data_IF_108572039956
#
_entry.id   IF_108572039956
#
_cell.length_a   1.000
_cell.length_b   1.000
_cell.length_c   1.000
_cell.angle_alpha   90.00
_cell.angle_beta   90.00
_cell.angle_gamma   90.00
#
_symmetry.space_group_name_H-M   'P 1'
#
loop_
_entity.id
_entity.type
_entity.pdbx_description
1 polymer ?
#
# COMPACT_ATOMS: atom_id res chain seq x y z
N UNK A 1 12.17 23.83 5.53
CA UNK A 1 11.90 23.15 6.76
C UNK A 1 10.18 22.58 6.75
N UNK A 2 9.67 21.32 7.24
CA UNK A 2 8.61 20.91 6.71
C UNK A 2 7.44 21.59 7.26
N UNK A 3 6.22 22.32 7.34
CA UNK A 3 5.04 22.92 7.91
C UNK A 3 3.91 21.88 8.20
N UNK A 4 3.25 21.85 9.14
CA UNK A 4 2.50 20.48 9.09
C UNK A 4 1.22 21.29 9.76
N UNK A 5 -0.18 21.41 9.20
CA UNK A 5 -1.01 21.92 9.48
C UNK A 5 -2.30 20.80 9.73
N UNK A 6 -3.42 20.88 10.50
CA UNK A 6 -4.40 19.82 11.04
C UNK A 6 -5.88 20.94 10.92
N UNK A 7 -6.95 20.37 10.24
CA UNK A 7 -7.75 20.58 10.86
C UNK A 7 -9.31 19.22 10.59
N UNK A 8 -10.34 19.86 11.56
CA UNK A 8 -11.43 18.62 11.36
C UNK A 8 -11.55 18.86 10.08
N UNK A 9 -11.81 17.82 8.90
CA UNK A 9 -12.34 17.22 7.86
C UNK A 9 -13.75 17.16 7.44
N UNK A 10 -14.41 15.96 8.77
CA UNK A 10 -15.18 15.48 8.98
C UNK A 10 -15.55 14.52 10.05
N UNK A 11 -16.96 13.75 9.94
CA UNK A 11 -17.04 12.89 11.16
C UNK A 11 -17.56 11.41 10.78
N UNK A 12 -16.98 10.71 11.50
CA UNK A 12 -17.17 9.28 11.49
C UNK A 12 -18.53 9.15 11.30
N UNK A 13 -18.95 8.23 10.96
CA UNK A 13 -20.59 7.70 11.05
C UNK A 13 -21.45 7.25 12.70
N UNK A 14 -20.00 7.49 13.81
CA UNK A 14 -20.33 7.81 15.22
C UNK A 14 -20.08 8.73 15.42
N UNK A 15 -19.87 9.52 14.97
CA UNK A 15 -19.76 11.08 15.31
C UNK A 15 -17.89 11.91 16.15
N UNK A 16 -17.46 10.61 15.57
CA UNK A 16 -15.69 10.82 16.22
C UNK A 16 -15.28 11.45 14.97
N UNK A 17 -14.41 12.83 15.41
CA UNK A 17 -13.61 13.87 14.69
C UNK A 17 -12.57 12.87 13.58
N UNK A 18 -12.90 13.34 12.08
CA UNK A 18 -11.81 12.61 11.12
C UNK A 18 -10.64 13.85 10.59
N UNK A 19 -9.60 13.91 11.32
CA UNK A 19 -8.92 14.71 10.94
C UNK A 19 -7.71 14.57 10.08
N UNK A 20 -7.74 15.91 9.27
CA UNK A 20 -6.58 15.97 7.76
C UNK A 20 -5.69 16.95 8.33
N UNK A 21 -4.60 16.27 8.09
CA UNK A 21 -2.90 16.44 8.18
C UNK A 21 -2.92 16.91 6.72
N UNK A 22 -2.25 18.51 6.86
CA UNK A 22 -1.17 19.00 5.62
C UNK A 22 0.00 19.11 5.78
N UNK A 23 1.19 18.65 5.21
CA UNK A 23 2.34 18.64 5.32
C UNK A 23 3.03 19.19 4.36
N UNK A 24 3.54 20.55 4.48
CA UNK A 24 4.60 20.99 3.20
C UNK A 24 5.80 21.45 3.43
N UNK A 25 6.63 21.11 2.32
CA UNK A 25 7.74 21.50 2.38
C UNK A 25 8.21 23.24 1.52
N UNK A 26 9.42 23.29 2.05
CA UNK A 26 9.94 24.35 1.50
C UNK A 26 9.72 24.65 -0.10
N UNK A 27 9.77 23.81 -0.55
CA UNK A 27 9.54 23.82 -2.05
C UNK A 27 8.47 23.90 -2.95
N UNK A 28 7.64 23.63 -1.74
CA UNK A 28 5.63 24.05 -1.91
C UNK A 28 5.34 22.61 -2.53
N UNK A 29 6.00 21.71 -2.29
CA UNK A 29 5.07 19.91 -2.44
C UNK A 29 4.36 20.06 -1.37
N UNK A 30 3.16 18.98 -1.25
CA UNK A 30 2.29 18.97 -0.15
C UNK A 30 2.12 17.56 0.01
N UNK A 31 1.86 16.97 1.01
CA UNK A 31 1.65 15.70 1.59
C UNK A 31 -0.22 15.87 2.44
N UNK A 32 -1.10 14.94 2.29
CA UNK A 32 -2.35 15.16 2.87
C UNK A 32 -2.24 13.97 3.29
N UNK A 33 -2.39 14.26 4.73
CA UNK A 33 -3.38 12.45 5.26
C UNK A 33 -4.05 12.79 6.33
N UNK A 34 -5.27 11.81 6.14
CA UNK A 34 -6.38 11.23 6.80
C UNK A 34 -5.85 10.20 8.48
N UNK A 35 -6.80 10.76 9.65
CA UNK A 35 -6.47 9.44 10.65
C UNK A 35 -7.55 8.49 10.22
N UNK A 36 -8.56 8.42 9.08
CA UNK A 36 -8.94 7.43 8.97
C UNK A 36 -8.27 7.08 8.19
N UNK A 37 -8.14 5.24 8.83
CA UNK A 37 -7.36 4.41 8.30
C UNK A 37 -5.61 4.81 7.84
N UNK A 38 -5.70 5.83 8.37
CA UNK A 38 -3.72 6.50 8.41
C UNK A 38 -3.35 6.23 7.27
N UNK A 39 -4.22 6.96 6.59
CA UNK A 39 -4.65 7.28 4.72
C UNK A 39 -3.28 8.75 4.40
N UNK A 40 -2.87 7.89 3.05
CA UNK A 40 -2.47 9.35 2.44
C UNK A 40 -3.60 9.37 1.40
N UNK A 41 -4.15 11.03 1.15
CA UNK A 41 -5.09 11.30 0.93
C UNK A 41 -4.81 12.03 -0.48
N UNK A 42 -4.17 12.78 -0.52
CA UNK A 42 -3.18 13.57 -1.24
C UNK A 42 -1.57 13.78 -1.60
N UNK A 43 -0.99 13.88 -2.44
CA UNK A 43 0.29 14.42 -2.46
C UNK A 43 0.29 14.96 -3.90
N UNK A 44 0.69 16.04 -3.54
CA UNK A 44 0.73 17.55 -5.16
C UNK A 44 2.72 17.56 -4.97
N UNK A 45 2.97 16.96 -6.23
CA UNK A 45 4.39 17.26 -6.80
C UNK A 45 4.77 18.22 -8.11
N UNK A 46 5.64 18.74 -8.28
CA UNK A 46 6.02 19.75 -9.70
C UNK A 46 6.54 18.10 -10.81
N UNK A 47 5.97 18.85 -11.45
CA UNK A 47 6.31 18.53 -12.79
C UNK A 47 7.73 19.07 -13.56
N UNK A 48 7.91 18.65 -14.66
CA UNK A 48 9.89 19.64 -14.97
C UNK A 48 9.61 20.90 -15.24
N UNK A 49 8.14 21.21 -15.13
CA UNK A 49 7.85 22.54 -15.84
C UNK A 49 7.92 23.29 -14.28
N UNK A 50 7.69 22.66 -13.17
CA UNK A 50 7.47 23.27 -12.19
C UNK A 50 5.73 23.14 -11.93
N UNK A 51 5.03 22.71 -12.60
CA UNK A 51 3.56 22.36 -12.45
C UNK A 51 3.05 21.58 -11.89
N UNK A 52 2.62 21.63 -10.67
CA UNK A 52 2.32 21.46 -9.35
C UNK A 52 0.86 20.05 -9.45
N UNK A 53 0.53 19.37 -9.84
CA UNK A 53 -0.54 18.50 -9.53
C UNK A 53 -0.56 17.03 -8.37
N UNK A 54 -1.41 16.82 -8.07
CA UNK A 54 -2.08 15.58 -7.21
C UNK A 54 -1.26 14.33 -7.76
N UNK A 55 -0.49 13.54 -7.57
CA UNK A 55 -0.42 12.53 -8.17
C UNK A 55 -0.94 11.13 -7.42
N UNK A 56 -1.66 11.09 -6.48
CA UNK A 56 -2.54 9.81 -6.29
C UNK A 56 -3.96 9.98 -6.17
N UNK A 57 -4.14 8.63 -6.14
CA UNK A 57 -5.85 8.63 -6.16
C UNK A 57 -6.85 9.07 -4.96
N UNK A 58 -7.70 9.39 -4.72
CA UNK A 58 -8.46 9.44 -3.68
C UNK A 58 -10.02 10.36 -3.37
N UNK A 59 -10.15 10.43 -2.89
CA UNK A 59 -11.74 11.24 -2.47
C UNK A 59 -11.92 13.13 -1.88
N UNK A 60 -12.93 13.61 -2.20
CA UNK A 60 -13.22 14.52 -2.10
C UNK A 60 -13.35 14.71 -0.35
N UNK A 61 -14.55 14.11 -0.30
CA UNK A 61 -14.77 13.54 0.91
C UNK A 61 -14.09 12.94 1.77
N UNK A 62 -14.26 12.49 3.28
CA UNK A 62 -14.06 11.77 4.16
C UNK A 62 -14.65 10.74 4.12
N UNK A 63 -16.24 10.89 3.66
CA UNK A 63 -17.15 9.77 3.19
C UNK A 63 -17.14 8.84 2.47
N UNK A 64 -15.83 9.26 1.34
CA UNK A 64 -15.60 8.74 0.51
C UNK A 64 -14.86 7.38 0.63
N UNK A 65 -14.22 7.74 1.55
CA UNK A 65 -12.72 6.54 2.25
C UNK A 65 -14.12 5.54 3.34
N UNK A 66 -15.13 5.36 3.64
CA UNK A 66 -16.04 4.93 4.38
C UNK A 66 -16.39 3.52 3.42
N UNK A 67 -16.55 3.80 2.08
CA UNK A 67 -17.00 3.34 1.48
C UNK A 67 -16.42 2.75 0.14
N UNK A 68 -15.50 2.92 0.81
CA UNK A 68 -13.67 2.50 -0.78
C UNK A 68 -13.56 1.22 -0.44
N UNK A 69 -14.20 0.56 -1.08
CA UNK A 69 -13.31 -0.94 -1.68
C UNK A 69 -11.83 -1.33 -2.75
N UNK A 70 -11.75 0.28 -2.55
CA UNK A 70 -9.51 -0.46 -2.75
C UNK A 70 -9.11 0.11 -2.19
N UNK A 71 -9.62 0.25 -0.98
CA UNK A 71 -8.71 1.02 0.38
C UNK A 71 -7.24 2.27 0.08
N UNK A 72 -8.24 3.14 -0.46
CA UNK A 72 -7.39 4.07 -1.32
C UNK A 72 -6.10 4.97 -0.86
N UNK A 73 -4.90 4.62 -0.37
CA UNK A 73 -3.96 5.77 0.08
C UNK A 73 -4.03 4.94 1.79
N UNK A 74 -4.83 3.92 2.23
CA UNK A 74 -4.90 3.19 3.67
C UNK A 74 -3.78 2.70 4.09
N UNK A 75 -3.68 2.80 5.27
CA UNK A 75 -3.04 1.77 5.84
C UNK A 75 -3.84 0.35 6.37
N UNK A 76 -3.10 -0.43 5.47
CA UNK A 76 -3.82 -1.84 5.42
C UNK A 76 -2.54 -3.01 6.84
N UNK A 77 -3.99 -3.77 7.70
CA UNK A 77 -3.42 -4.34 8.51
C UNK A 77 -4.36 -5.29 9.20
N UNK A 78 -4.58 -6.38 9.87
CA UNK A 78 -3.28 -6.36 10.00
C UNK A 78 -2.47 -7.42 9.83
N UNK A 79 -2.76 -7.99 8.42
CA UNK A 79 -2.22 -8.81 7.81
C UNK A 79 -2.35 -8.47 6.09
N UNK A 80 -2.12 -7.73 5.54
CA UNK A 80 -1.78 -7.32 4.03
C UNK A 80 -2.20 -8.27 3.02
N UNK A 81 -2.83 -8.38 2.13
CA UNK A 81 -2.93 -9.52 0.89
C UNK A 81 -3.77 -10.56 1.84
N UNK A 82 -3.83 -11.70 0.82
CA UNK A 82 -4.69 -12.52 0.97
C UNK A 82 -4.10 -13.85 2.06
N UNK A 83 -5.24 -14.43 2.86
CA UNK A 83 -4.18 -15.80 3.71
C UNK A 83 -5.19 -16.62 3.43
N UNK A 84 -4.75 -18.02 2.60
CA UNK A 84 -4.95 -18.96 2.24
C UNK A 84 -6.69 -19.53 2.97
N UNK A 85 -7.91 -19.55 2.51
CA UNK A 85 -9.04 -19.94 3.11
C UNK A 85 -9.34 -19.21 4.46
N UNK A 86 -8.67 -18.33 4.70
CA UNK A 86 -8.77 -17.66 6.05
C UNK A 86 -7.98 -18.51 7.13
N UNK A 87 -7.03 -19.57 6.93
CA UNK A 87 -7.05 -20.53 7.98
C UNK A 87 -5.15 -19.90 8.49
N UNK A 88 -4.57 -19.77 8.81
CA UNK A 88 -3.26 -20.11 9.91
C UNK A 88 -3.15 -20.87 10.54
N UNK A 89 -1.93 -21.08 11.00
CA UNK A 89 -1.17 -22.23 12.20
C UNK A 89 -0.14 -20.95 12.74
N UNK A 90 -0.43 -21.22 14.19
CA UNK A 90 0.78 -20.39 14.94
C UNK A 90 0.91 -21.38 16.11
N UNK A 91 2.25 -21.89 16.48
CA UNK A 91 2.52 -22.39 17.37
C UNK A 91 2.01 -23.75 17.52
N UNK A 92 1.54 -24.47 16.60
CA UNK A 92 0.58 -25.37 16.76
C UNK A 92 -1.04 -25.59 17.14
N UNK A 93 -1.37 -23.91 17.04
CA UNK A 93 -2.96 -23.98 17.11
C UNK A 93 -3.71 -23.15 16.17
N UNK A 94 -4.55 -23.92 15.41
CA UNK A 94 -5.48 -23.56 14.47
C UNK A 94 -5.74 -22.10 14.72
N UNK A 95 -6.21 -20.61 13.72
CA UNK A 95 -7.09 -19.63 13.81
C UNK A 95 -7.23 -19.95 12.61
N UNK A 96 -8.94 -19.56 12.42
CA UNK A 96 -10.23 -19.17 11.45
C UNK A 96 -10.48 -17.64 11.14
N UNK A 97 -9.92 -16.90 9.99
CA UNK A 97 -10.37 -15.38 9.50
C UNK A 97 -11.23 -15.87 9.14
N UNK A 98 -12.24 -14.29 9.28
CA UNK A 98 -13.29 -14.08 8.29
C UNK A 98 -12.43 -14.17 7.14
N UNK A 99 -13.69 -14.91 6.09
CA UNK A 99 -13.20 -14.89 4.18
C UNK A 99 -14.00 -14.05 3.98
N UNK A 100 -13.52 -13.11 3.38
CA UNK A 100 -14.13 -11.67 3.09
C UNK A 100 -13.79 -11.26 1.27
N UNK A 101 -12.86 -12.22 0.86
CA UNK A 101 -12.59 -12.41 -0.84
C UNK A 101 -12.33 -13.83 -1.41
N UNK A 102 -13.85 -14.52 -1.89
CA UNK A 102 -13.94 -15.46 -2.38
C UNK A 102 -13.45 -16.37 -1.59
N UNK A 103 -12.54 -17.47 -1.66
CA UNK A 103 -12.54 -17.82 -0.50
C UNK A 103 -11.88 -17.90 0.50
N UNK A 104 -10.99 -16.41 0.46
CA UNK A 104 -9.74 -16.38 1.20
C UNK A 104 -10.37 -15.06 2.28
N UNK A 105 -9.15 -14.77 2.88
CA UNK A 105 -9.04 -13.49 4.04
C UNK A 105 -8.20 -12.79 2.92
N UNK A 106 -8.94 -11.04 3.11
CA UNK A 106 -8.07 -10.13 2.48
C UNK A 106 -7.94 -8.80 3.06
N UNK A 107 -6.91 -8.73 3.79
CA UNK A 107 -6.82 -6.95 4.01
C UNK A 107 -6.66 -6.62 5.60
N UNK A 108 -6.77 -8.08 6.41
CA UNK A 108 -7.26 -8.09 7.87
C UNK A 108 -7.96 -8.01 7.88
N UNK A 109 -9.95 -8.51 6.68
CA UNK A 109 -10.76 -8.70 7.13
C UNK A 109 -11.74 -7.49 6.85
N UNK A 110 -13.13 -7.30 7.38
CA UNK A 110 -13.96 -6.48 6.91
C UNK A 110 -13.94 -5.30 7.70
N UNK A 111 -13.44 -5.21 9.24
CA UNK A 111 -12.94 -4.63 10.31
C UNK A 111 -11.53 -3.99 10.25
N UNK A 112 -10.89 -4.17 9.12
CA UNK A 112 -9.35 -3.88 9.03
C UNK A 112 -9.14 -2.62 9.98
N UNK A 113 -7.74 -2.32 9.59
CA UNK A 113 -6.85 -1.36 9.87
C UNK A 113 -7.78 0.05 8.78
N UNK A 114 -7.42 -0.21 7.41
CA UNK A 114 -8.09 0.74 6.58
C UNK A 114 -9.11 1.22 6.81
N UNK A 115 -9.70 0.90 7.79
CA UNK A 115 -11.52 1.21 7.97
C UNK A 115 -11.83 1.62 9.45
N UNK A 116 -10.72 2.11 10.14
CA UNK A 116 -10.69 2.51 11.37
C UNK A 116 -10.81 4.03 11.59
N UNK A 117 -10.96 4.71 12.48
CA UNK A 117 -10.09 5.67 12.68
C UNK A 117 -9.06 5.67 14.10
N UNK A 118 -7.76 5.95 13.63
CA UNK A 118 -6.59 5.95 14.15
C UNK A 118 -6.74 7.17 15.40
N UNK A 119 -5.86 6.78 16.62
CA UNK A 119 -5.55 8.13 16.94
C UNK A 119 -4.44 8.77 16.78
N UNK A 120 -4.26 10.21 16.51
CA UNK A 120 -3.01 10.53 16.13
C UNK A 120 -2.90 12.19 16.80
N UNK A 121 -1.53 12.45 16.28
CA UNK A 121 -0.90 13.42 16.52
C UNK A 121 0.28 13.82 15.99
N UNK A 122 0.51 15.17 15.99
CA UNK A 122 2.08 15.79 15.59
C UNK A 122 3.31 15.73 16.70
N UNK A 123 4.35 15.30 15.79
CA UNK A 123 5.53 15.43 16.65
C UNK A 123 6.50 15.75 15.60
N UNK A 124 6.55 17.58 16.26
CA UNK A 124 7.95 18.16 15.76
C UNK A 124 7.85 17.84 13.88
N UNK A 125 7.98 17.57 13.21
CA UNK A 125 7.86 17.64 12.01
C UNK A 125 7.48 16.07 11.24
N UNK A 126 6.77 15.46 12.04
CA UNK A 126 5.79 14.12 11.44
C UNK A 126 4.57 13.67 12.07
N UNK A 127 3.66 13.38 11.46
CA UNK A 127 2.12 12.79 11.92
C UNK A 127 2.77 11.62 12.05
N UNK A 128 2.29 11.05 13.55
CA UNK A 128 1.84 9.63 14.27
C UNK A 128 0.49 9.26 14.72
N UNK A 129 0.16 8.37 13.81
CA UNK A 129 -1.37 7.41 14.05
C UNK A 129 -1.00 5.95 14.48
N UNK A 130 -1.97 5.94 15.61
CA UNK A 130 -1.98 4.61 16.49
C UNK A 130 -2.89 4.34 16.58
N UNK A 131 -3.00 2.47 16.34
CA UNK A 131 -4.05 2.04 16.04
C UNK A 131 -4.01 0.70 17.78
N UNK A 132 -4.96 0.42 18.64
CA UNK A 132 -5.08 -0.86 19.56
C UNK A 132 -5.89 -1.78 18.76
N UNK A 133 -5.54 -2.62 18.46
CA UNK A 133 -6.26 -4.30 18.08
C UNK A 133 -6.20 -4.85 19.13
N UNK A 134 -7.28 -5.21 19.86
CA UNK A 134 -7.61 -6.23 20.96
C UNK A 134 -7.22 -7.57 20.79
N UNK A 135 -6.78 -8.58 21.51
CA UNK A 135 -6.80 -10.02 21.17
C UNK A 135 -8.08 -10.02 20.44
N UNK A 136 -7.81 -11.31 19.64
CA UNK A 136 -8.85 -12.03 18.82
C UNK A 136 -9.76 -11.06 17.87
N UNK A 137 -9.55 -9.95 18.26
CA UNK A 137 -10.15 -8.73 17.10
C UNK A 137 -9.59 -8.90 15.65
N UNK A 138 -10.59 -9.23 14.46
CA UNK A 138 -10.94 -10.00 13.08
C UNK A 138 -10.49 -11.71 13.88
N UNK A 139 -10.39 -12.49 14.60
CA UNK A 139 -9.96 -13.35 15.34
C UNK A 139 -8.36 -14.00 15.13
N UNK A 140 -7.72 -13.09 14.93
CA UNK A 140 -6.14 -12.64 15.19
C UNK A 140 -5.68 -12.89 16.89
N UNK A 141 -4.54 -13.57 16.85
CA UNK A 141 -4.21 -13.52 18.00
C UNK A 141 -3.65 -12.55 18.56
N UNK A 142 -3.57 -12.29 20.23
CA UNK A 142 -2.84 -10.96 21.13
C UNK A 142 -3.51 -9.55 20.71
N UNK A 143 -3.34 -8.66 21.84
CA UNK A 143 -2.94 -7.45 21.69
C UNK A 143 -1.87 -6.50 20.52
N UNK A 144 -2.13 -5.94 19.95
CA UNK A 144 -1.27 -5.38 18.96
C UNK A 144 -1.32 -4.12 19.04
N UNK A 145 -0.19 -3.32 19.53
CA UNK A 145 -0.27 -1.80 19.67
C UNK A 145 0.43 -1.20 18.09
N UNK A 146 -0.22 -0.66 17.54
CA UNK A 146 0.46 0.18 16.14
C UNK A 146 0.25 1.21 16.40
N UNK A 147 1.16 1.57 15.60
CA UNK A 147 1.58 2.98 14.99
C UNK A 147 2.29 3.16 13.25
N UNK A 148 1.79 4.10 12.71
CA UNK A 148 2.17 4.88 11.60
C UNK A 148 2.60 5.84 11.77
N UNK A 149 4.12 5.71 11.48
CA UNK A 149 4.87 7.36 11.51
C UNK A 149 4.95 8.22 9.56
N UNK A 150 4.44 8.91 10.04
CA UNK A 150 4.55 9.64 8.61
C UNK A 150 5.85 10.79 8.87
N UNK A 151 6.31 10.86 8.23
CA UNK A 151 7.88 11.92 7.85
C UNK A 151 7.64 12.20 6.31
N UNK A 152 7.80 13.79 5.97
CA UNK A 152 7.92 14.71 5.04
C UNK A 152 9.23 15.29 5.03
N UNK A 153 9.94 14.93 4.01
CA UNK A 153 10.92 16.20 4.11
C UNK A 153 10.92 17.15 2.44
N UNK A 154 12.01 17.95 2.86
CA UNK A 154 12.14 19.07 1.63
C UNK A 154 13.07 18.08 0.18
N UNK A 155 13.13 17.45 0.59
CA UNK A 155 13.49 16.46 -1.18
C UNK A 155 12.64 15.88 -1.49
N UNK A 156 11.26 15.78 -0.83
CA UNK A 156 9.80 15.58 -1.21
C UNK A 156 9.92 13.76 -1.07
N UNK A 157 10.46 13.74 0.06
CA UNK A 157 10.67 12.04 0.26
C UNK A 157 9.30 12.17 1.43
N UNK A 158 8.46 11.02 1.32
CA UNK A 158 7.14 10.87 2.47
C UNK A 158 7.63 9.63 2.43
N UNK A 159 8.63 9.31 4.24
CA UNK A 159 8.85 7.99 4.35
C UNK A 159 7.63 7.68 5.29
N UNK A 160 6.93 6.17 5.56
CA UNK A 160 6.11 5.52 6.12
C UNK A 160 6.62 4.61 7.01
N UNK A 161 6.99 4.72 8.24
CA UNK A 161 7.01 3.53 9.29
C UNK A 161 6.28 3.16 10.21
N UNK A 162 6.12 2.02 10.14
CA UNK A 162 4.92 0.87 11.14
C UNK A 162 5.86 0.46 11.61
N UNK A 163 5.57 0.72 12.96
CA UNK A 163 5.79 -0.02 14.10
C UNK A 163 4.81 -0.70 15.05
N UNK A 164 5.10 -1.87 15.76
CA UNK A 164 4.18 -2.90 16.55
C UNK A 164 4.36 -3.74 17.37
N UNK A 165 3.85 -3.81 18.68
CA UNK A 165 4.26 -4.07 19.64
C UNK A 165 3.03 -5.40 20.13
N UNK A 166 3.47 -6.65 20.28
CA UNK A 166 2.02 -7.67 20.76
C UNK A 166 2.21 -8.42 22.02
N UNK A 167 1.66 -8.84 22.88
CA UNK A 167 1.60 -9.79 24.19
C UNK A 167 1.18 -11.08 23.52
N UNK A 168 1.20 -11.40 22.54
CA UNK A 168 0.96 -12.94 21.93
C UNK A 168 1.78 -13.06 20.64
N UNK A 169 2.21 -14.12 20.10
CA UNK A 169 2.93 -14.27 19.00
C UNK A 169 1.63 -14.49 18.22
N UNK A 170 1.59 -13.77 17.42
CA UNK A 170 0.28 -13.33 15.80
C UNK A 170 1.41 -12.62 14.75
N UNK A 171 0.44 -12.51 13.64
CA UNK A 171 0.99 -12.58 12.37
C UNK A 171 0.57 -11.05 12.20
N UNK A 172 1.90 -10.08 11.96
CA UNK A 172 1.97 -8.78 11.04
C UNK A 172 2.79 -8.61 10.08
N UNK A 173 1.24 -8.20 8.98
CA UNK A 173 2.34 -7.86 7.61
C UNK A 173 1.40 -6.21 7.34
N UNK A 174 2.09 -5.26 7.75
CA UNK A 174 1.15 -3.76 7.46
C UNK A 174 1.84 -3.27 6.12
N UNK A 175 0.70 -2.52 5.21
CA UNK A 175 1.20 -1.78 4.09
C UNK A 175 1.02 -0.83 4.21
N UNK A 176 0.79 0.14 2.87
CA UNK A 176 -0.11 1.38 2.59
C UNK A 176 -0.67 1.08 1.07
N UNK A 177 -1.83 1.55 0.62
CA UNK A 177 -2.47 0.80 -0.19
C UNK A 177 -2.21 2.34 -1.23
N UNK A 178 -1.74 3.09 -1.27
CA UNK A 178 -1.58 4.77 -2.16
C UNK A 178 -1.69 3.73 -3.84
N UNK A 179 -2.35 4.74 -4.10
CA UNK A 179 -2.64 4.12 -5.87
C UNK A 179 -1.87 5.38 -6.90
N UNK A 180 -0.81 5.52 -7.36
CA UNK A 180 0.06 6.74 -7.92
C UNK A 180 -0.69 6.88 -9.49
N UNK A 181 -0.83 7.60 -10.16
CA UNK A 181 -1.06 8.60 -10.83
C UNK A 181 0.06 9.77 -11.56
N UNK A 182 0.89 9.44 -11.95
CA UNK A 182 2.29 10.62 -11.85
C UNK A 182 1.62 11.48 -13.11
N UNK A 183 1.02 11.15 -13.92
CA UNK A 183 0.32 12.61 -14.46
C UNK A 183 -0.72 13.62 -14.25
N UNK A 184 -1.41 12.66 -12.79
CA UNK A 184 -2.18 13.76 -12.14
C UNK A 184 -3.80 13.30 -11.79
N UNK A 185 -3.43 12.93 -10.51
CA UNK A 185 -5.41 12.45 -10.03
C UNK A 185 -6.41 13.20 -11.32
N UNK A 186 -7.20 12.02 -11.81
CA UNK A 186 -8.63 12.30 -13.12
C UNK A 186 -8.05 12.16 -14.33
N UNK A 187 -6.23 12.48 -14.48
CA UNK A 187 -6.00 12.60 -16.05
C UNK A 187 -5.98 11.23 -16.51
N UNK A 188 -7.04 9.92 -16.55
CA UNK A 188 -6.84 9.04 -17.16
C UNK A 188 -6.18 7.78 -16.18
N UNK A 189 -5.70 6.91 -17.70
CA UNK A 189 -5.28 5.44 -17.27
C UNK A 189 -3.62 5.83 -17.26
N UNK A 190 -2.80 5.01 -16.16
CA UNK A 190 -1.53 4.26 -16.25
C UNK A 190 -0.69 3.62 -16.84
N UNK A 191 -1.65 2.84 -18.16
CA UNK A 191 -0.72 1.82 -18.97
C UNK A 191 0.77 2.40 -19.35
N UNK A 192 0.28 3.75 -19.71
CA UNK A 192 1.79 4.01 -20.55
C UNK A 192 2.63 4.73 -19.43
N UNK A 193 2.26 4.58 -18.05
CA UNK A 193 3.77 4.89 -16.86
C UNK A 193 4.70 3.82 -16.89
N UNK A 194 5.80 4.11 -17.36
CA UNK A 194 7.06 3.18 -17.02
C UNK A 194 7.56 2.63 -15.59
N UNK A 195 7.59 1.08 -15.43
CA UNK A 195 7.81 1.05 -14.19
C UNK A 195 9.59 0.65 -14.28
N UNK A 196 10.24 0.11 -13.05
CA UNK A 196 11.48 -0.48 -12.82
C UNK A 196 11.71 -0.65 -12.00
N UNK A 197 11.44 -2.09 -12.07
CA UNK A 197 12.13 -2.95 -10.26
C UNK A 197 13.22 -3.41 -10.56
N UNK A 198 13.69 -3.45 -8.96
CA UNK A 198 15.20 -4.50 -8.81
C UNK A 198 14.49 -5.97 -8.01
N UNK A 199 13.79 -6.08 -9.54
CA UNK A 199 13.67 -7.31 -8.86
C UNK A 199 13.52 -8.73 -10.00
N UNK A 200 14.30 -9.91 -10.20
CA UNK A 200 14.30 -10.98 -11.24
C UNK A 200 13.05 -11.89 -11.14
N UNK A 201 12.55 -11.73 -9.88
CA UNK A 201 11.62 -12.92 -9.95
C UNK A 201 10.03 -12.51 -9.13
N UNK A 202 9.42 -13.44 -9.62
CA UNK A 202 7.94 -13.15 -9.41
C UNK A 202 7.43 -14.31 -8.49
N UNK A 203 6.59 -14.34 -7.22
CA UNK A 203 5.91 -15.32 -6.54
C UNK A 203 4.67 -15.75 -7.69
N UNK A 204 4.76 -17.29 -7.98
CA UNK A 204 3.79 -17.81 -8.93
C UNK A 204 2.25 -17.81 -7.63
N UNK A 205 1.45 -17.41 -8.66
CA UNK A 205 0.19 -16.97 -7.84
C UNK A 205 -0.54 -18.45 -8.78
N UNK A 206 -1.77 -19.01 -8.18
CA UNK A 206 -2.71 -19.77 -8.00
C UNK A 206 -4.30 -18.76 -8.80
N UNK A 207 -4.78 -19.39 -9.29
CA UNK A 207 -6.42 -19.02 -9.81
C UNK A 207 -7.25 -18.57 -8.95
N UNK A 208 -6.83 -18.43 -7.44
CA UNK A 208 -7.49 -17.62 -6.64
C UNK A 208 -6.71 -16.75 -5.36
N UNK A 209 -5.22 -16.39 -6.71
CA UNK A 209 -4.86 -15.78 -6.17
C UNK A 209 -3.97 -15.90 -5.06
N UNK A 210 -3.27 -17.22 -4.79
CA UNK A 210 -2.70 -17.39 -3.31
C UNK A 210 -1.30 -18.19 -3.67
N UNK A 211 -0.38 -17.65 -3.61
CA UNK A 211 1.40 -18.11 -3.70
C UNK A 211 1.03 -19.62 -3.92
N UNK A 212 2.10 -20.06 -4.47
CA UNK A 212 2.29 -21.96 -4.87
C UNK A 212 3.03 -22.25 -4.12
N UNK A 213 4.11 -20.94 -3.55
CA UNK A 213 5.51 -21.54 -3.17
C UNK A 213 6.53 -21.36 -4.13
N UNK A 214 6.29 -21.31 -5.60
CA UNK A 214 7.28 -21.47 -6.18
C UNK A 214 7.88 -19.72 -6.55
N UNK A 215 8.88 -19.73 -6.91
CA UNK A 215 9.18 -18.53 -7.73
C UNK A 215 10.02 -18.41 -8.81
N UNK A 216 9.17 -17.57 -9.64
CA UNK A 216 9.13 -17.26 -11.12
C UNK A 216 10.50 -16.82 -12.05
N UNK A 217 11.04 -16.89 -12.98
CA UNK A 217 11.55 -15.98 -13.30
C UNK A 217 11.02 -14.83 -14.15
N UNK A 218 11.42 -13.61 -13.50
CA UNK A 218 10.86 -12.65 -14.55
C UNK A 218 11.17 -12.27 -15.78
N UNK A 219 12.91 -12.32 -16.36
CA UNK A 219 13.47 -12.56 -17.64
C UNK A 219 12.82 -13.25 -18.32
N UNK A 220 12.44 -12.04 -19.50
CA UNK A 220 11.34 -12.50 -21.16
C UNK A 220 10.09 -12.50 -20.91
N UNK A 221 9.87 -12.59 -19.80
CA UNK A 221 8.10 -11.98 -19.68
C UNK A 221 7.52 -10.81 -19.63
N UNK A 222 6.00 -10.78 -19.84
CA UNK A 222 5.01 -9.20 -19.17
C UNK A 222 5.70 -8.99 -18.42
N UNK A 223 5.94 -9.66 -17.06
CA UNK A 223 6.82 -9.44 -15.65
C UNK A 223 7.97 -9.19 -15.26
N UNK A 224 8.86 -8.96 -16.58
CA UNK A 224 10.14 -8.61 -16.66
C UNK A 224 10.04 -6.99 -16.62
N UNK A 225 10.53 -6.80 -15.32
CA UNK A 225 10.48 -4.94 -14.90
C UNK A 225 11.86 -4.54 -14.66
N UNK A 226 13.35 -5.33 -14.66
CA UNK A 226 14.38 -4.88 -14.72
C UNK A 226 14.45 -4.26 -15.37
N UNK A 227 13.87 -3.80 -16.37
CA UNK A 227 14.39 -2.11 -17.32
C UNK A 227 12.79 -1.51 -17.12
N UNK A 228 12.80 -0.38 -17.55
CA UNK A 228 12.13 0.63 -17.29
C UNK A 228 10.88 0.13 -18.69
N UNK A 229 9.72 -0.55 -18.56
CA UNK A 229 8.53 -0.43 -19.38
C UNK A 229 7.44 -0.24 -18.93
N UNK A 230 6.90 0.12 -20.07
CA UNK A 230 5.26 0.49 -19.44
C UNK A 230 4.24 -0.69 -19.39
N UNK A 231 2.81 -0.89 -18.23
CA UNK A 231 2.58 -1.79 -17.99
C UNK A 231 1.15 -2.37 -19.54
N UNK A 232 0.85 -1.25 -20.23
CA UNK A 232 0.27 -1.26 -21.36
C UNK A 232 0.69 -2.84 -22.37
N UNK A 233 1.94 -2.83 -22.59
CA UNK A 233 1.89 -4.70 -23.58
C UNK A 233 2.08 -5.73 -22.32
N UNK A 234 1.62 -5.46 -21.33
CA UNK A 234 1.42 -7.18 -20.62
C UNK A 234 -0.06 -7.12 -20.45
N UNK A 235 -0.76 -6.13 -20.68
CA UNK A 235 -2.32 -6.00 -20.33
C UNK A 235 -2.60 -7.05 -21.56
N UNK A 236 -3.92 -7.89 -21.24
CA UNK A 236 -4.63 -8.82 -22.22
C UNK A 236 -3.15 -9.76 -22.67
N UNK A 237 -2.16 -9.91 -22.06
CA UNK A 237 -1.49 -11.04 -22.48
C UNK A 237 -1.74 -12.17 -21.50
N UNK A 238 -1.36 -13.30 -21.72
CA UNK A 238 -1.99 -14.79 -21.68
C UNK A 238 -1.11 -15.42 -20.57
N UNK A 239 -0.26 -14.52 -20.06
CA UNK A 239 1.21 -14.92 -19.20
C UNK A 239 1.00 -14.55 -17.53
N UNK A 240 1.07 -15.75 -17.23
CA UNK A 240 0.90 -15.85 -15.42
C UNK A 240 0.12 -15.12 -15.49
N UNK A 241 -1.53 -15.71 -15.01
CA UNK A 241 -3.08 -14.64 -15.16
C UNK A 241 -3.19 -12.83 -15.17
N UNK A 242 -2.13 -12.70 -15.93
CA UNK A 242 -2.58 -11.34 -16.46
C UNK A 242 -3.59 -11.10 -17.05
N UNK A 243 -4.39 -11.89 -17.69
CA UNK A 243 -5.63 -11.82 -18.63
C UNK A 243 -6.41 -11.70 -17.31
N UNK A 244 -6.12 -13.01 -16.72
CA UNK A 244 -7.43 -13.57 -15.83
C UNK A 244 -7.71 -12.71 -14.63
N UNK A 245 -6.54 -11.81 -14.13
CA UNK A 245 -7.02 -10.26 -13.40
C UNK A 245 -6.88 -9.84 -13.74
N UNK A 246 -7.02 -9.24 -15.41
CA UNK A 246 -7.51 -7.81 -15.83
C UNK A 246 -6.01 -7.43 -15.91
N UNK A 247 -4.67 -7.36 -15.81
CA UNK A 247 -3.87 -6.86 -15.17
C UNK A 247 -2.86 -7.23 -14.45
N UNK A 248 -1.77 -6.65 -14.05
CA UNK A 248 -0.76 -6.73 -13.02
C UNK A 248 -1.85 -6.80 -11.30
N UNK A 249 -1.35 -7.68 -10.98
CA UNK A 249 -1.90 -8.17 -9.61
C UNK A 249 -1.11 -9.56 -9.07
N UNK A 250 0.39 -8.70 -8.51
CA UNK A 250 1.53 -10.21 -8.37
C UNK A 250 2.68 -9.47 -7.30
N UNK A 251 2.99 -10.04 -6.74
CA UNK A 251 3.96 -10.04 -5.93
C UNK A 251 5.49 -10.35 -6.18
N UNK A 252 6.13 -8.83 -6.75
CA UNK A 252 7.74 -9.37 -7.40
C UNK A 252 8.49 -9.19 -5.96
N UNK A 253 9.39 -10.11 -5.95
CA UNK A 253 10.68 -10.10 -4.97
C UNK A 253 11.73 -9.67 -5.17
N UNK A 254 12.17 -8.76 -4.19
CA UNK A 254 13.53 -7.84 -3.87
C UNK A 254 14.72 -8.65 -4.12
N UNK A 255 15.19 -8.25 -5.30
CA UNK A 255 16.65 -8.66 -5.13
C UNK A 255 17.31 -8.01 -4.04
N UNK A 256 18.72 -8.97 -3.26
CA UNK A 256 19.27 -8.49 -2.83
C UNK A 256 18.61 -8.17 -0.83
N UNK A 257 17.33 -8.71 -0.77
CA UNK A 257 16.95 -8.17 0.28
C UNK A 257 17.10 -8.28 1.44
N UNK A 258 17.47 -7.92 2.84
CA UNK A 258 17.61 -8.44 3.49
C UNK A 258 16.58 -7.77 4.96
N UNK A 259 16.52 -8.67 6.07
CA UNK A 259 15.54 -8.06 7.17
C UNK A 259 15.95 -6.66 7.52
N UNK A 260 15.44 -5.26 7.70
CA UNK A 260 15.03 -4.66 8.57
C UNK A 260 16.66 -3.55 7.68
N UNK A 261 16.69 -3.94 6.41
CA UNK A 261 17.43 -2.96 5.64
C UNK A 261 16.68 -2.28 4.75
N UNK A 262 16.71 -0.85 4.41
CA UNK A 262 16.41 0.55 3.73
C UNK A 262 16.91 -0.37 2.33
N UNK A 263 16.31 -0.78 1.32
CA UNK A 263 16.91 -1.24 0.07
C UNK A 263 15.84 -0.60 -1.43
N UNK A 264 16.49 -0.54 -2.58
CA UNK A 264 15.75 -0.29 -3.53
C UNK A 264 15.11 -1.02 -3.96
N UNK A 265 13.66 -0.60 -4.32
CA UNK A 265 12.61 -1.33 -4.67
C UNK A 265 11.99 -0.99 -6.22
N UNK A 266 12.31 0.13 -6.63
CA UNK A 266 12.07 0.38 -8.10
C UNK A 266 11.87 1.85 -8.44
N UNK A 267 11.83 1.97 -9.36
CA UNK A 267 10.46 3.66 -9.97
C UNK A 267 9.71 3.13 -10.71
N UNK A 268 8.78 4.41 -10.65
CA UNK A 268 7.30 4.35 -11.47
C UNK A 268 7.87 6.01 -12.15
N UNK A 269 7.57 6.10 -13.56
CA UNK A 269 8.09 7.46 -14.63
C UNK A 269 6.52 7.50 -15.45
N UNK A 270 6.40 9.07 -15.68
CA UNK A 270 5.69 9.47 -16.74
C UNK A 270 5.97 10.38 -17.51
N UNK A 271 6.03 10.68 -18.46
CA UNK A 271 7.21 11.00 -19.62
C UNK A 271 6.48 12.39 -20.17
N UNK A 272 5.14 12.52 -20.26
CA UNK A 272 4.68 13.53 -20.53
C UNK A 272 4.81 14.60 -19.30
N UNK A 273 5.09 14.81 -18.52
CA UNK A 273 5.10 15.71 -17.75
C UNK A 273 6.93 15.25 -16.49
N UNK A 274 7.01 13.93 -16.75
CA UNK A 274 8.70 13.97 -16.37
C UNK A 274 8.29 13.77 -15.26
N UNK A 275 7.54 13.19 -14.13
CA UNK A 275 7.63 13.01 -13.09
C UNK A 275 8.14 11.70 -12.69
N UNK A 276 8.81 11.15 -11.48
CA UNK A 276 8.89 10.05 -11.48
C UNK A 276 9.11 10.02 -9.44
N UNK A 277 8.34 8.56 -8.97
CA UNK A 277 8.75 8.46 -7.75
C UNK A 277 9.57 6.85 -7.51
N UNK A 278 10.50 6.93 -7.05
CA UNK A 278 11.11 6.16 -6.36
C UNK A 278 10.82 5.50 -5.17
N UNK A 279 10.91 4.16 -5.03
CA UNK A 279 10.41 3.48 -3.47
C UNK A 279 11.48 2.69 -3.36
N UNK A 280 11.31 2.54 -2.06
CA UNK A 280 12.42 1.58 -0.89
C UNK A 280 11.73 1.10 0.25
N UNK A 281 11.87 0.55 0.48
CA UNK A 281 11.35 -0.45 1.67
C UNK A 281 12.62 -1.22 1.66
N UNK A 282 12.16 -1.67 3.42
CA UNK A 282 12.69 -2.93 4.11
C UNK A 282 11.85 -4.32 4.16
N UNK A 283 10.97 -3.86 3.31
CA UNK A 283 10.40 -5.29 3.07
C UNK A 283 10.67 -6.23 1.64
N UNK A 284 10.50 -7.95 1.91
CA UNK A 284 10.65 -8.51 1.45
C UNK A 284 10.26 -8.14 -0.42
N UNK A 285 8.74 -7.83 -0.43
CA UNK A 285 8.50 -7.98 -1.65
C UNK A 285 7.83 -6.71 -1.92
N UNK A 286 7.12 -6.44 -3.39
CA UNK A 286 5.84 -5.26 -3.50
C UNK A 286 5.43 -6.22 -4.26
N UNK A 287 4.00 -5.70 -3.82
CA UNK A 287 2.40 -6.17 -4.85
C UNK A 287 2.70 -4.47 -6.00
N UNK A 288 2.85 -5.21 -7.34
CA UNK A 288 2.13 -4.21 -7.98
C UNK A 288 0.88 -4.74 -8.29
N UNK A 289 0.13 -3.52 -8.20
CA UNK A 289 -1.79 -3.44 -8.67
C UNK A 289 -2.28 -2.41 -9.79
N UNK A 290 -2.35 -2.91 -10.56
CA UNK A 290 -2.77 -1.42 -12.00
C UNK A 290 -4.06 -1.46 -11.88
N UNK A 291 -5.30 -1.03 -10.68
CA UNK A 291 -6.23 -1.01 -10.34
C UNK A 291 -6.69 -1.49 -11.46
N UNK A 292 -7.15 -2.95 -11.49
CA UNK A 292 -8.11 -3.71 -12.52
C UNK A 292 -9.70 -3.90 -12.28
N UNK A 293 -9.98 -3.29 -10.96
CA UNK A 293 -11.10 -3.58 -10.97
C UNK A 293 -11.62 -1.86 -9.46
N UNK A 294 -11.10 -1.00 -10.43
CA UNK A 294 -11.64 0.16 -10.09
C UNK A 294 -12.82 0.76 -10.18
N UNK A 295 -13.00 0.76 -11.58
CA UNK A 295 -14.62 0.80 -11.89
C UNK A 295 -15.85 0.28 -11.08
N UNK A 296 -16.55 0.80 -11.09
CA UNK A 296 -17.90 0.65 -10.17
C UNK A 296 -17.67 0.57 -8.88
N UNK A 297 -16.32 0.22 -8.46
CA UNK A 297 -16.35 0.16 -6.99
C UNK A 297 -16.16 1.52 -6.02
N UNK A 298 -15.38 2.70 -6.79
CA UNK A 298 -15.33 3.93 -5.70
C UNK A 298 -16.16 5.05 -5.98
N UNK A 299 -15.97 5.65 -4.60
CA UNK A 299 -16.52 6.84 -4.68
C UNK A 299 -16.50 8.23 -5.75
N UNK A 300 -17.20 8.89 -5.47
CA UNK A 300 -16.98 10.20 -5.90
C UNK A 300 -15.26 10.91 -5.98
N UNK A 301 -14.65 10.93 -6.69
CA UNK A 301 -12.59 11.48 -6.94
C UNK A 301 -13.03 12.62 -6.32
N UNK A 302 -11.89 12.97 -6.49
CA UNK A 302 -11.39 14.62 -5.62
C UNK A 302 -11.49 15.83 -6.85
N UNK A 303 -11.46 14.96 -8.32
CA UNK A 303 -11.89 16.07 -9.51
C UNK A 303 -13.20 15.84 -9.91
N UNK A 304 -14.45 14.98 -9.11
CA UNK A 304 -15.50 14.80 -9.66
C UNK A 304 -15.67 13.72 -10.75
N UNK A 305 -16.09 13.15 -10.64
CA UNK A 305 -16.94 11.70 -11.22
C UNK A 305 -16.32 10.30 -10.75
N UNK A 306 -15.67 9.49 -11.50
CA UNK A 306 -14.94 8.18 -10.95
C UNK A 306 -14.06 7.39 -11.81
N UNK A 307 -13.53 6.92 -10.75
CA UNK A 307 -12.09 5.94 -11.60
C UNK A 307 -12.86 4.90 -12.34
N UNK A 308 -12.06 4.87 -13.68
CA UNK A 308 -11.73 3.88 -14.04
C UNK A 308 -10.43 2.81 -13.45
N UNK A 309 -11.10 1.63 -14.43
CA UNK A 309 -9.69 0.63 -14.46
C UNK A 309 -8.55 1.14 -15.17
N UNK A 310 -7.48 0.56 -14.39
CA UNK A 310 -6.07 1.66 -15.22
C UNK A 310 -6.01 3.11 -14.53
N UNK A 311 -7.11 3.42 -13.59
CA UNK A 311 -6.83 4.91 -13.32
C UNK A 311 -5.41 5.33 -12.23
N UNK A 312 -4.91 3.92 -11.66
CA UNK A 312 -4.30 4.05 -10.49
C UNK A 312 -3.31 2.42 -10.99
N UNK A 313 -1.76 3.05 -10.54
CA UNK A 313 -1.17 1.76 -9.90
C UNK A 313 -1.05 1.82 -8.08
N UNK A 314 -1.08 0.87 -7.84
CA UNK A 314 -0.57 0.45 -6.28
C UNK A 314 0.24 0.00 -6.52
N UNK A 315 1.66 0.37 -5.63
CA UNK A 315 2.69 -0.23 -5.14
C UNK A 315 3.02 -0.63 -3.72
N UNK A 316 3.12 -1.68 -3.19
CA UNK A 316 2.14 -2.20 -1.93
C UNK A 316 3.84 -2.96 -1.94
N UNK A 317 4.51 -2.42 -0.69
CA UNK A 317 5.81 -3.00 -0.28
C UNK A 317 5.39 -3.38 1.21
N UNK A 318 5.47 -4.64 0.95
CA UNK A 318 5.21 -5.70 2.26
C UNK A 318 5.81 -7.30 2.07
N UNK A 319 5.37 -8.07 3.13
CA UNK A 319 5.72 -9.55 3.15
C UNK A 319 5.28 -10.30 2.51
N UNK A 320 5.34 -11.89 1.77
CA UNK A 320 4.90 -12.44 1.06
C UNK A 320 3.09 -12.98 1.37
N UNK A 321 2.50 -12.50 0.24
CA UNK A 321 1.06 -13.26 0.65
C UNK A 321 1.32 -14.28 1.15
N UNK A 322 0.26 -14.66 1.70
CA UNK A 322 0.27 -16.19 2.74
C UNK A 322 1.55 -16.86 3.45
N UNK A 323 2.19 -15.95 4.02
CA UNK A 323 3.46 -16.35 4.34
C UNK A 323 3.22 -16.80 5.65
N UNK A 324 2.19 -16.72 6.53
CA UNK A 324 2.15 -17.83 7.42
C UNK A 324 1.83 -19.09 7.31
N UNK A 325 1.30 -19.46 6.09
CA UNK A 325 1.23 -20.86 5.56
C UNK A 325 2.28 -21.27 5.07
N UNK A 326 3.21 -20.85 4.83
CA UNK A 326 4.44 -21.10 3.76
C UNK A 326 5.54 -21.19 4.72
N UNK A 327 6.38 -22.22 5.20
CA UNK A 327 7.32 -22.20 6.33
C UNK A 327 8.94 -21.53 5.57
N UNK A 328 9.21 -21.57 4.20
CA UNK A 328 10.11 -21.15 3.43
C UNK A 328 10.35 -19.92 3.04
N UNK A 329 8.96 -19.15 3.20
CA UNK A 329 9.02 -17.70 3.08
C UNK A 329 9.49 -16.69 4.31
N UNK A 330 9.80 -15.34 4.19
CA UNK A 330 10.20 -14.40 5.13
C UNK A 330 9.23 -14.62 6.64
N UNK A 331 9.10 -14.63 7.54
CA UNK A 331 8.22 -15.33 8.61
C UNK A 331 7.66 -13.90 8.86
N UNK A 332 5.91 -13.91 8.98
CA UNK A 332 5.48 -12.67 9.49
C UNK A 332 5.02 -12.55 10.53
N UNK A 333 5.33 -13.45 11.45
CA UNK A 333 5.35 -13.88 13.05
C UNK A 333 5.89 -12.73 13.63
N UNK A 334 5.08 -11.54 14.83
CA UNK A 334 5.89 -11.15 15.95
C UNK A 334 5.69 -11.67 17.03
N UNK A 335 6.60 -11.73 18.07
CA UNK A 335 6.31 -12.87 19.15
C UNK A 335 6.50 -11.11 20.07
N UNK A 336 5.83 -12.12 21.17
CA UNK A 336 6.56 -10.74 22.50
C UNK A 336 7.57 -10.46 23.08
N UNK A 337 8.14 -8.81 23.36
CA UNK A 337 9.10 -8.50 23.23
C UNK A 337 9.75 -8.47 22.09
N UNK A 338 9.22 -8.57 20.60
CA UNK A 338 9.98 -8.31 19.77
C UNK A 338 9.26 -6.60 19.25
N UNK A 339 9.99 -6.22 18.43
CA UNK A 339 9.65 -4.72 17.91
C UNK A 339 9.51 -5.30 16.33
N UNK A 340 8.37 -5.25 15.63
CA UNK A 340 7.84 -4.83 14.36
C UNK A 340 7.97 -3.33 13.86
N UNK A 341 9.21 -3.57 12.94
CA UNK A 341 9.42 -2.36 12.22
C UNK A 341 10.13 -2.37 10.75
N UNK A 342 9.18 -1.34 9.88
CA UNK A 342 8.90 -1.53 8.55
C UNK A 342 9.25 -0.15 8.20
N UNK A 343 9.46 -0.21 7.42
CA UNK A 343 9.76 1.03 6.31
C UNK A 343 9.45 1.18 4.63
N UNK A 344 8.57 2.21 4.51
CA UNK A 344 8.67 2.10 2.71
C UNK A 344 8.37 4.03 2.96
N UNK A 345 9.38 4.38 1.78
CA UNK A 345 9.61 5.30 1.14
C UNK A 345 9.35 6.11 -0.29
N UNK A 346 8.52 6.47 -0.59
CA UNK A 346 8.05 7.42 -1.67
C UNK A 346 8.98 8.56 -2.27
N UNK A 347 10.33 9.17 -2.72
CA UNK A 347 11.07 9.68 -2.92
C UNK A 347 10.45 10.22 -4.74
N UNK A 348 9.62 11.43 -4.54
CA UNK A 348 9.03 12.03 -5.67
C UNK A 348 10.24 13.11 -6.10
N UNK A 349 10.25 13.08 -7.43
CA UNK A 349 11.27 14.07 -8.77
C UNK A 349 10.58 13.95 -9.71
N UNK A 350 11.65 14.54 -10.73
CA UNK A 350 11.64 14.60 -11.99
C UNK A 350 12.85 13.55 -12.90
N UNK A 351 12.52 13.64 -13.98
CA UNK A 351 13.52 12.99 -15.02
C UNK A 351 14.34 13.76 -16.47
#
# INVERSE_FOLDING_TARGET
MVTIEQHVWGMTPEGEAIILYTMRNDKGAEVKLSNFGAAIVSVTMPDREGRMADVVLGYKHPEGYFFDGAASGKSVGRCANRIASGRMTIEGKEYSLEVNNGPNHLHGGTKNFANRLWESRVETNRVVMSLLSEDGDQNDPGELNVEAVFDFDDDNALEITYLAKTDKTTVVNLTNHVYFNLAGDGSGSILDHELRLNSSKVLEMNDKQIPTGKLLDAAGTPQDFRQFRPFRPGIGSEFNHIRDFKGYDHPFVIDGWQPNILGEVGELREKSSGRCVKVLSSQPSVMVYTGNWLAGGCPETKTGGRYNDYDGVAIECQNYPDAVNHPDFPSPLLRPGELYCQKIVFRFGTF
#
